data_IF_400077632921
#
_entry.id   IF_400077632921
#
_cell.length_a   1.000
_cell.length_b   1.000
_cell.length_c   1.000
_cell.angle_alpha   90.00
_cell.angle_beta   90.00
_cell.angle_gamma   90.00
#
_symmetry.space_group_name_H-M   'P 1'
#
loop_
_entity.id
_entity.type
_entity.pdbx_description
1 polymer ?
#
# COMPACT_ATOMS: atom_id res chain seq x y z
N UNK A 1 52.68 34.56 47.40
CA UNK A 1 52.79 33.04 47.35
C UNK A 1 52.20 32.65 46.13
N UNK A 2 53.05 31.85 45.30
CA UNK A 2 52.32 31.24 44.03
C UNK A 2 51.54 30.22 44.30
N UNK A 3 50.58 30.55 43.32
CA UNK A 3 49.61 28.99 43.48
C UNK A 3 49.07 28.44 41.76
N UNK A 4 49.86 27.63 41.39
CA UNK A 4 49.71 26.96 39.92
C UNK A 4 48.22 26.59 39.45
N UNK A 5 48.45 26.47 38.10
CA UNK A 5 47.36 26.24 37.29
C UNK A 5 46.81 24.86 37.40
N UNK A 6 45.56 24.46 36.81
CA UNK A 6 45.18 23.17 36.37
C UNK A 6 44.03 23.55 35.23
N UNK A 7 43.75 23.61 34.05
CA UNK A 7 43.06 22.83 33.11
C UNK A 7 42.33 21.95 33.26
N UNK A 8 41.31 21.82 33.73
CA UNK A 8 40.85 20.03 33.24
C UNK A 8 39.81 20.56 31.51
N UNK A 9 40.60 19.68 30.95
CA UNK A 9 40.23 19.23 29.41
C UNK A 9 40.24 18.23 29.04
N UNK A 10 39.22 16.99 29.56
CA UNK A 10 38.95 15.67 29.16
C UNK A 10 37.91 14.83 29.48
N UNK A 11 37.16 15.50 29.43
CA UNK A 11 35.82 14.30 29.52
C UNK A 11 34.71 13.67 28.43
N UNK A 12 34.83 14.77 27.15
CA UNK A 12 33.44 14.77 26.30
C UNK A 12 33.46 13.59 25.27
N UNK A 13 34.93 13.18 24.57
CA UNK A 13 35.01 12.54 23.62
C UNK A 13 34.88 10.75 23.93
N UNK A 14 34.70 10.51 25.47
CA UNK A 14 34.38 9.15 25.91
C UNK A 14 32.73 8.91 25.38
N UNK A 15 32.01 10.17 25.96
CA UNK A 15 30.36 10.08 25.84
C UNK A 15 29.57 9.53 24.19
N UNK A 16 31.01 10.60 23.14
CA UNK A 16 30.32 10.37 22.08
C UNK A 16 30.53 8.64 21.24
N UNK A 17 31.29 8.05 21.73
CA UNK A 17 31.80 6.89 21.39
C UNK A 17 30.74 5.67 22.11
N UNK A 18 30.57 5.68 23.32
CA UNK A 18 29.71 4.97 23.71
C UNK A 18 28.33 5.12 23.48
N UNK A 19 27.83 5.80 22.89
CA UNK A 19 26.23 6.43 22.43
C UNK A 19 26.66 5.63 21.12
N UNK A 20 27.40 5.97 19.87
CA UNK A 20 27.39 5.49 18.85
C UNK A 20 27.43 4.22 18.41
N UNK A 21 27.91 3.23 19.47
CA UNK A 21 28.29 1.75 19.59
C UNK A 21 26.94 1.20 20.31
N UNK A 22 26.37 2.42 20.90
CA UNK A 22 24.90 1.46 20.88
C UNK A 22 23.91 1.74 20.28
N UNK A 23 23.91 2.79 19.64
CA UNK A 23 23.45 2.96 18.41
C UNK A 23 23.49 1.73 17.21
N UNK A 24 25.15 1.29 16.47
CA UNK A 24 25.12 0.05 16.12
C UNK A 24 24.81 -1.28 16.43
N UNK A 25 24.75 -1.11 17.60
CA UNK A 25 24.45 -2.71 18.19
C UNK A 25 22.87 -2.70 18.13
N UNK A 26 22.33 -1.96 18.63
CA UNK A 26 21.04 -2.13 18.15
C UNK A 26 20.36 -2.04 16.34
N UNK A 27 21.14 -1.59 15.61
CA UNK A 27 20.68 -1.68 14.38
C UNK A 27 21.22 -3.51 13.82
N UNK A 28 22.14 -4.31 14.48
CA UNK A 28 22.46 -5.52 14.18
C UNK A 28 21.34 -6.31 14.86
N UNK A 29 21.02 -6.73 15.75
CA UNK A 29 19.72 -7.01 16.05
C UNK A 29 18.40 -6.73 15.25
N UNK A 30 17.93 -6.06 14.33
CA UNK A 30 16.92 -5.88 13.93
C UNK A 30 17.01 -6.64 12.70
N UNK A 31 16.81 -8.43 12.78
CA UNK A 31 15.90 -9.12 12.31
C UNK A 31 14.98 -8.56 11.45
N UNK A 32 15.29 -8.58 10.55
CA UNK A 32 13.81 -7.93 9.31
C UNK A 32 12.60 -8.75 9.57
N UNK A 33 11.59 -8.34 10.00
CA UNK A 33 10.33 -9.21 10.80
C UNK A 33 10.00 -8.99 8.77
N UNK A 34 9.73 -10.39 8.70
CA UNK A 34 9.45 -10.68 7.66
C UNK A 34 7.90 -11.23 7.88
N UNK A 35 7.05 -10.16 7.64
CA UNK A 35 5.75 -10.43 7.92
C UNK A 35 5.07 -11.81 6.75
N UNK A 36 4.60 -13.17 8.23
CA UNK A 36 4.44 -14.16 7.39
C UNK A 36 2.92 -13.36 6.67
N UNK A 37 2.86 -13.83 4.91
CA UNK A 37 1.85 -13.45 4.68
C UNK A 37 0.65 -13.99 5.28
N UNK A 38 -0.48 -13.63 5.15
CA UNK A 38 -1.83 -14.66 5.69
C UNK A 38 -2.13 -16.05 4.54
N UNK A 39 -1.62 -17.12 4.83
CA UNK A 39 -1.87 -18.01 4.13
C UNK A 39 -2.85 -17.56 2.76
N UNK A 40 -3.68 -17.14 2.71
CA UNK A 40 -4.39 -16.08 1.59
C UNK A 40 -3.37 -15.09 0.59
N UNK A 41 -2.74 -14.49 1.40
CA UNK A 41 -2.59 -13.40 0.92
C UNK A 41 -0.69 -14.05 0.69
N UNK A 42 -0.49 -15.28 0.29
CA UNK A 42 1.02 -15.98 -0.77
C UNK A 42 0.48 -15.91 -1.82
N UNK A 43 1.14 -14.84 -3.04
CA UNK A 43 0.91 -15.37 -4.76
C UNK A 43 0.74 -16.94 -4.93
N UNK A 44 -0.57 -17.22 -5.15
CA UNK A 44 -0.82 -18.61 -5.53
C UNK A 44 0.40 -19.40 -6.75
N UNK A 45 1.15 -20.23 -5.52
CA UNK A 45 1.51 -21.10 -6.87
C UNK A 45 1.66 -21.27 -8.27
N UNK A 46 2.42 -20.78 -9.14
CA UNK A 46 1.54 -20.15 -10.72
C UNK A 46 1.98 -22.03 -11.59
N UNK A 47 0.59 -22.66 -10.88
CA UNK A 47 0.60 -23.80 -11.84
C UNK A 47 1.27 -23.60 -12.96
N UNK A 48 1.17 -24.80 -14.10
CA UNK A 48 1.79 -24.64 -14.47
C UNK A 48 0.46 -24.75 -16.04
N UNK A 49 0.17 -24.21 -16.80
CA UNK A 49 -1.11 -24.10 -18.11
C UNK A 49 -0.85 -25.27 -18.90
N UNK A 50 -1.86 -25.99 -19.19
CA UNK A 50 -1.20 -27.46 -19.93
C UNK A 50 -0.88 -26.64 -21.32
N UNK A 51 -0.56 -27.63 -22.49
CA UNK A 51 -0.33 -27.39 -23.74
C UNK A 51 -1.79 -27.27 -24.31
N UNK A 52 -2.60 -27.87 -23.87
CA UNK A 52 -3.84 -28.33 -24.21
C UNK A 52 -4.64 -26.42 -24.04
N UNK A 53 -4.72 -26.71 -22.60
CA UNK A 53 -5.51 -25.07 -22.80
C UNK A 53 -4.34 -23.93 -23.15
N UNK A 54 -3.19 -24.25 -23.42
CA UNK A 54 -2.39 -23.17 -24.01
C UNK A 54 -2.96 -22.81 -25.61
N UNK A 55 -3.43 -24.04 -26.06
CA UNK A 55 -3.25 -23.95 -27.18
C UNK A 55 -5.36 -23.97 -27.60
N UNK A 56 -5.52 -24.08 -27.21
CA UNK A 56 -7.16 -23.56 -26.86
C UNK A 56 -7.56 -22.46 -26.96
N UNK A 57 -6.84 -21.26 -25.79
CA UNK A 57 -6.71 -20.26 -25.86
C UNK A 57 -6.16 -19.63 -26.91
N UNK A 58 -5.18 -19.98 -27.34
CA UNK A 58 -4.80 -19.95 -28.97
C UNK A 58 -5.64 -19.70 -30.06
N UNK A 59 -6.29 -21.00 -29.99
CA UNK A 59 -7.79 -20.62 -31.10
C UNK A 59 -8.86 -19.73 -31.10
N UNK A 60 -8.87 -19.58 -29.27
CA UNK A 60 -9.91 -18.51 -28.79
C UNK A 60 -9.87 -17.16 -29.85
N UNK A 61 -8.77 -16.72 -29.35
CA UNK A 61 -7.83 -15.52 -29.94
C UNK A 61 -7.52 -15.75 -31.23
N UNK A 62 -7.19 -16.75 -32.47
CA UNK A 62 -7.75 -16.45 -33.19
C UNK A 62 -9.18 -16.68 -33.91
N UNK A 63 -9.84 -17.06 -33.73
CA UNK A 63 -11.48 -17.18 -33.44
C UNK A 63 -12.05 -15.54 -33.58
N UNK A 64 -11.00 -14.59 -32.36
CA UNK A 64 -12.06 -13.65 -32.51
C UNK A 64 -12.67 -13.83 -31.13
N UNK A 65 -13.23 -14.69 -30.16
CA UNK A 65 -13.90 -15.21 -29.17
C UNK A 65 -13.22 -14.58 -27.62
N UNK A 66 -11.94 -14.66 -27.84
CA UNK A 66 -11.31 -13.61 -26.86
C UNK A 66 -10.38 -13.07 -27.71
N UNK A 67 -10.09 -11.53 -26.99
CA UNK A 67 -8.98 -10.49 -27.22
C UNK A 67 -7.50 -11.13 -27.25
N UNK A 68 -6.87 -10.71 -28.18
CA UNK A 68 -5.52 -11.04 -28.22
C UNK A 68 -5.04 -10.26 -27.25
N UNK A 69 -3.47 -10.55 -27.03
CA UNK A 69 -2.80 -10.21 -26.16
C UNK A 69 -2.44 -8.72 -26.36
N UNK A 70 -2.90 -7.62 -25.20
CA UNK A 70 -2.39 -6.16 -25.50
C UNK A 70 -3.67 -5.37 -26.21
N UNK A 71 -4.63 -6.42 -26.93
CA UNK A 71 -6.58 -6.02 -27.82
C UNK A 71 -6.92 -4.95 -26.44
N UNK A 72 -7.39 -4.08 -26.50
CA UNK A 72 -8.44 -3.35 -26.05
C UNK A 72 -9.62 -3.64 -26.77
N UNK A 73 -10.67 -4.30 -26.43
CA UNK A 73 -12.05 -3.86 -26.58
C UNK A 73 -12.59 -3.40 -25.36
N UNK A 74 -14.07 -2.92 -26.17
CA UNK A 74 -15.33 -2.39 -25.55
C UNK A 74 -16.13 -2.04 -26.15
N UNK A 75 -17.10 -1.66 -25.70
CA UNK A 75 -18.33 -1.13 -26.54
C UNK A 75 -17.86 0.14 -27.33
N UNK A 76 -18.57 0.50 -28.71
CA UNK A 76 -18.59 1.77 -29.17
C UNK A 76 -18.35 3.31 -28.83
N UNK A 77 -19.02 3.12 -26.88
CA UNK A 77 -19.41 4.33 -26.71
C UNK A 77 -18.27 4.76 -25.30
N UNK A 78 -16.83 3.73 -25.39
CA UNK A 78 -16.29 3.78 -24.15
C UNK A 78 -14.82 3.72 -25.34
N UNK A 79 -14.07 4.41 -24.47
CA UNK A 79 -12.97 4.93 -25.02
C UNK A 79 -11.94 4.61 -24.41
N UNK A 80 -10.16 4.27 -24.22
CA UNK A 80 -9.44 4.15 -23.63
C UNK A 80 -8.92 5.41 -23.66
N UNK A 81 -8.87 6.57 -22.98
CA UNK A 81 -8.02 7.86 -22.95
C UNK A 81 -6.54 8.06 -22.31
N UNK A 82 -6.48 7.25 -21.40
CA UNK A 82 -5.19 7.56 -20.79
C UNK A 82 -4.69 5.90 -19.58
N UNK A 83 -3.26 5.66 -19.65
CA UNK A 83 -3.28 4.83 -18.11
C UNK A 83 -2.03 5.79 -17.57
N UNK A 84 -2.67 5.44 -16.35
CA UNK A 84 -1.93 6.58 -15.07
C UNK A 84 -0.83 4.96 -14.08
N UNK A 85 0.57 5.21 -14.55
CA UNK A 85 1.07 4.15 -13.46
C UNK A 85 0.71 3.82 -12.22
N UNK A 86 0.90 2.94 -11.44
CA UNK A 86 1.02 3.24 -9.71
C UNK A 86 1.76 3.95 -9.36
N UNK A 87 2.08 4.56 -8.43
CA UNK A 87 3.15 5.56 -7.57
C UNK A 87 3.44 4.58 -6.16
N UNK A 88 3.93 5.05 -5.46
CA UNK A 88 4.52 4.42 -3.89
C UNK A 88 3.85 3.19 -3.59
N UNK A 89 2.38 3.16 -3.70
CA UNK A 89 1.96 1.67 -3.25
C UNK A 89 1.69 0.78 -4.50
N UNK A 90 2.49 -0.39 -3.93
CA UNK A 90 2.62 -1.37 -4.78
C UNK A 90 1.65 -2.28 -5.12
N UNK A 91 1.05 -2.60 -4.29
CA UNK A 91 -0.17 -3.41 -3.94
C UNK A 91 -0.99 -3.36 -5.16
N UNK A 92 -2.04 -4.61 -5.22
CA UNK A 92 -2.65 -4.75 -6.22
C UNK A 92 -4.01 -3.94 -6.07
N UNK A 93 -4.43 -3.02 -6.93
CA UNK A 93 -5.68 -2.03 -6.90
C UNK A 93 -7.09 -2.73 -6.44
N UNK A 94 -7.59 -2.18 -6.07
CA UNK A 94 -8.62 -3.09 -5.56
C UNK A 94 -9.96 -1.59 -6.28
N UNK A 95 -11.27 -1.85 -5.30
CA UNK A 95 -12.29 -1.22 -5.82
C UNK A 95 -12.25 0.65 -6.14
N UNK A 96 -13.54 1.44 -6.20
CA UNK A 96 -13.37 2.78 -6.54
C UNK A 96 -14.53 3.60 -6.06
N UNK A 97 -14.12 4.52 -5.63
CA UNK A 97 -14.95 5.33 -5.62
C UNK A 97 -15.19 6.80 -5.82
N UNK A 98 -16.23 7.34 -6.45
CA UNK A 98 -16.48 9.03 -7.02
C UNK A 98 -16.69 9.77 -6.50
N UNK A 99 -16.25 10.60 -6.03
CA UNK A 99 -16.79 11.88 -5.82
C UNK A 99 -16.05 13.08 -6.46
N UNK A 100 -17.82 14.01 -7.16
CA UNK A 100 -17.35 15.14 -8.00
C UNK A 100 -16.17 15.25 -9.18
N UNK A 101 -15.20 15.64 -9.36
CA UNK A 101 -13.82 15.34 -9.93
C UNK A 101 -13.05 14.94 -9.70
N UNK A 102 -13.37 13.66 -8.35
CA UNK A 102 -11.83 12.85 -7.68
C UNK A 102 -12.10 11.30 -7.98
N UNK A 103 -11.47 10.49 -7.76
CA UNK A 103 -11.38 9.24 -7.78
C UNK A 103 -10.98 8.55 -6.61
N UNK A 104 -11.28 7.89 -5.99
CA UNK A 104 -10.51 6.74 -4.84
C UNK A 104 -10.51 5.55 -4.90
N UNK A 105 -9.07 4.97 -4.91
CA UNK A 105 -8.50 4.08 -5.42
C UNK A 105 -8.33 3.14 -4.44
N UNK A 106 -8.69 2.02 -4.08
CA UNK A 106 -8.17 1.00 -3.05
C UNK A 106 -6.74 0.20 -3.59
N UNK A 107 -6.16 0.00 -2.82
CA UNK A 107 -4.84 -0.87 -2.57
C UNK A 107 -4.56 -1.55 -1.44
N UNK A 108 -3.99 -2.94 -1.79
CA UNK A 108 -3.96 -3.76 -0.69
C UNK A 108 -3.02 -2.87 0.53
N UNK A 109 -2.16 -1.89 0.05
CA UNK A 109 -1.06 -1.29 1.17
C UNK A 109 -1.98 -0.14 1.40
N UNK A 110 -2.71 0.35 1.12
CA UNK A 110 -3.66 1.40 1.22
C UNK A 110 -4.61 2.04 0.41
N UNK A 111 -4.93 3.52 0.45
CA UNK A 111 -5.40 4.20 -1.10
C UNK A 111 -4.86 4.86 -1.60
N UNK A 112 -5.35 5.59 -3.00
CA UNK A 112 -4.76 6.63 -3.66
C UNK A 112 -6.03 7.23 -3.51
N UNK A 113 -5.71 8.99 -4.35
CA UNK A 113 -6.81 10.12 -4.22
C UNK A 113 -6.30 10.46 -6.12
N UNK A 114 -6.97 10.24 -6.70
CA UNK A 114 -6.77 10.89 -7.74
C UNK A 114 -7.63 12.14 -8.22
N UNK A 115 -7.18 13.01 -8.50
CA UNK A 115 -7.92 14.60 -9.25
C UNK A 115 -8.19 14.04 -10.75
N UNK A 116 -9.27 13.99 -11.00
CA UNK A 116 -9.79 13.60 -12.51
C UNK A 116 -10.54 14.70 -13.31
N UNK A 117 -10.39 15.69 -13.11
CA UNK A 117 -10.88 17.04 -13.61
C UNK A 117 -10.70 16.93 -14.95
N UNK A 118 -8.92 16.74 -15.47
CA UNK A 118 -8.54 16.42 -17.00
C UNK A 118 -8.61 14.67 -17.02
N UNK A 119 -9.93 14.39 -18.10
CA UNK A 119 -10.01 13.06 -18.30
C UNK A 119 -8.72 12.24 -18.98
N UNK A 120 -7.77 13.00 -19.88
CA UNK A 120 -6.81 12.58 -20.63
C UNK A 120 -5.59 12.85 -19.98
N UNK A 121 -5.60 13.37 -18.52
CA UNK A 121 -3.97 13.56 -18.23
C UNK A 121 -4.49 13.65 -16.13
N UNK A 122 -4.97 12.44 -15.59
CA UNK A 122 -5.44 12.60 -14.30
C UNK A 122 -4.32 12.86 -13.12
N UNK A 123 -4.24 13.30 -12.24
CA UNK A 123 -3.36 13.93 -11.40
C UNK A 123 -3.22 13.00 -9.65
N UNK A 124 -2.25 12.18 -9.54
CA UNK A 124 -2.45 12.09 -7.80
C UNK A 124 -2.36 12.93 -7.12
N UNK A 125 -3.19 13.06 -6.18
CA UNK A 125 -3.16 13.81 -5.39
C UNK A 125 -2.89 13.63 -4.04
N UNK A 126 -3.26 12.30 -3.10
CA UNK A 126 -2.23 11.79 -1.84
C UNK A 126 -2.16 9.95 -2.28
N UNK A 127 -1.47 10.06 -1.35
CA UNK A 127 -1.24 8.05 -1.14
C UNK A 127 -1.23 8.08 0.19
N UNK A 128 -2.19 7.03 0.41
CA UNK A 128 -1.87 6.67 2.09
C UNK A 128 -1.70 5.49 2.29
N UNK A 129 -0.61 5.34 2.95
CA UNK A 129 -0.08 4.08 3.48
C UNK A 129 -1.28 3.58 4.68
N UNK A 130 -2.07 2.72 4.63
CA UNK A 130 -2.87 1.71 5.44
C UNK A 130 -3.18 0.40 5.12
N UNK A 131 -1.90 -0.55 5.56
CA UNK A 131 -1.89 -1.54 5.20
C UNK A 131 -3.48 -2.10 5.66
N UNK A 132 -4.31 -3.44 4.76
CA UNK A 132 -5.02 -4.01 5.74
C UNK A 132 -5.47 -5.34 4.12
N UNK A 133 -5.17 -4.86 3.38
CA UNK A 133 -5.59 -6.58 2.24
C UNK A 133 -6.67 -5.63 1.48
N UNK A 134 -7.23 -6.07 0.58
CA UNK A 134 -8.29 -5.68 -0.08
C UNK A 134 -8.23 -4.06 -0.16
N UNK A 135 -9.01 -3.33 0.83
CA UNK A 135 -8.68 -2.11 0.85
C UNK A 135 -9.85 -1.63 -0.18
N UNK A 136 -10.90 -2.40 0.26
CA UNK A 136 -12.25 -1.32 -0.90
C UNK A 136 -12.61 -0.03 -0.05
N UNK A 137 -13.13 0.44 -1.46
CA UNK A 137 -13.27 2.32 -0.75
C UNK A 137 -14.66 2.06 -1.30
N UNK A 138 -15.54 2.62 -0.43
CA UNK A 138 -16.81 3.93 -0.25
C UNK A 138 -16.75 5.13 0.52
N UNK A 139 -16.89 5.91 -0.44
CA UNK A 139 -17.25 7.66 -0.05
C UNK A 139 -18.74 8.05 0.08
N UNK A 140 -18.96 8.92 1.30
CA UNK A 140 -20.03 9.21 1.53
C UNK A 140 -19.76 10.78 2.10
N UNK A 141 -20.26 12.19 1.75
CA UNK A 141 -19.34 13.09 2.25
C UNK A 141 -18.35 13.64 2.45
N UNK A 142 -17.90 13.62 3.89
CA UNK A 142 -16.60 14.16 3.93
C UNK A 142 -16.08 12.33 4.25
N UNK A 143 -16.56 11.48 4.62
CA UNK A 143 -15.49 10.65 5.18
C UNK A 143 -15.36 9.14 3.57
N UNK A 144 -14.28 8.55 4.05
CA UNK A 144 -13.90 7.49 3.14
C UNK A 144 -13.80 6.50 4.19
N UNK A 145 -14.63 4.92 4.19
CA UNK A 145 -14.61 3.96 4.07
C UNK A 145 -13.15 2.82 3.63
N UNK A 146 -12.59 2.26 4.45
CA UNK A 146 -11.45 1.73 3.94
C UNK A 146 -11.91 -0.18 4.89
N UNK A 147 -12.02 -0.59 3.52
CA UNK A 147 -12.06 -2.18 4.17
C UNK A 147 -11.10 -2.92 5.04
N UNK A 148 -10.28 -3.80 5.82
CA UNK A 148 -9.64 -4.29 6.58
C UNK A 148 -9.88 -5.75 6.27
N UNK A 149 -9.55 -6.66 5.57
CA UNK A 149 -9.94 -8.01 5.21
C UNK A 149 -8.82 -8.97 5.64
N UNK A 150 -7.78 -8.58 6.40
CA UNK A 150 -6.66 -9.15 6.93
C UNK A 150 -6.62 -9.45 8.27
N UNK A 151 -6.18 -9.92 9.42
CA UNK A 151 -6.19 -10.12 10.71
C UNK A 151 -4.58 -9.37 11.05
N UNK A 152 -5.55 -8.14 12.04
CA UNK A 152 -3.94 -6.92 11.96
C UNK A 152 -3.55 -7.30 13.65
N UNK A 153 -2.61 -6.21 14.26
CA UNK A 153 -2.47 -6.06 15.42
C UNK A 153 -3.20 -5.22 16.29
N UNK A 154 -3.92 -4.10 15.48
CA UNK A 154 -5.09 -2.87 15.85
C UNK A 154 -5.08 -2.93 14.84
N UNK A 155 -6.61 -1.46 14.74
CA UNK A 155 -7.32 -0.54 13.92
C UNK A 155 -6.31 0.38 13.32
N UNK A 156 -5.17 0.61 13.43
CA UNK A 156 -4.05 2.39 13.12
C UNK A 156 -3.74 1.28 11.55
N UNK A 157 -3.27 2.13 11.02
CA UNK A 157 -2.61 2.32 9.91
C UNK A 157 -1.16 1.95 9.95
N UNK A 158 -0.20 1.94 11.57
CA UNK A 158 0.45 1.52 11.50
C UNK A 158 0.55 -0.12 12.44
N UNK A 159 -0.73 -0.89 11.83
CA UNK A 159 -0.74 -2.22 12.65
C UNK A 159 0.36 -3.31 11.80
N UNK A 160 0.49 -4.08 12.23
CA UNK A 160 1.06 -5.42 11.52
C UNK A 160 0.42 -6.17 11.31
N UNK A 161 0.85 -7.38 10.13
CA UNK A 161 0.10 -8.70 10.31
C UNK A 161 0.33 -9.82 11.01
N UNK A 162 -1.08 -9.76 11.38
CA UNK A 162 -1.27 -10.97 11.86
C UNK A 162 -2.07 -12.46 11.35
N UNK A 163 -1.23 -13.76 12.13
CA UNK A 163 -1.74 -14.98 11.50
C UNK A 163 -3.54 -14.95 11.52
N UNK A 164 -4.29 -15.15 10.63
CA UNK A 164 -5.89 -15.42 10.82
C UNK A 164 -5.98 -16.69 11.97
N UNK A 165 -5.36 -17.57 12.58
CA UNK A 165 -5.32 -18.40 13.70
C UNK A 165 -5.59 -17.27 15.03
N UNK A 166 -5.23 -16.12 14.95
CA UNK A 166 -5.30 -15.21 16.17
C UNK A 166 -6.61 -14.68 16.26
N UNK A 167 -7.35 -15.22 17.21
CA UNK A 167 -8.87 -14.70 16.82
C UNK A 167 -8.94 -13.25 17.93
N UNK A 168 -8.05 -13.07 18.30
CA UNK A 168 -7.90 -11.59 19.17
C UNK A 168 -7.73 -10.34 17.91
N UNK A 169 -7.13 -10.74 16.95
CA UNK A 169 -6.83 -9.71 15.42
C UNK A 169 -7.78 -8.85 15.25
N UNK A 170 -7.62 -7.89 14.90
CA UNK A 170 -8.42 -6.65 14.45
C UNK A 170 -9.11 -7.29 13.17
N UNK A 171 -9.93 -7.00 12.65
CA UNK A 171 -10.44 -7.24 10.82
C UNK A 171 -11.67 -5.96 11.42
N UNK A 172 -11.72 -5.04 10.03
CA UNK A 172 -13.45 -4.07 10.03
C UNK A 172 -12.96 -3.10 8.88
N UNK A 173 -13.68 -1.89 9.69
CA UNK A 173 -13.51 -0.90 8.74
C UNK A 173 -12.51 0.53 9.00
N UNK A 174 -12.10 1.35 8.44
CA UNK A 174 -10.99 2.38 8.80
C UNK A 174 -11.81 3.54 7.96
N UNK A 175 -11.98 4.73 9.21
CA UNK A 175 -13.11 5.74 8.09
C UNK A 175 -11.80 6.83 8.62
N UNK A 176 -11.91 7.55 7.12
CA UNK A 176 -10.92 9.07 7.36
C UNK A 176 -11.97 9.87 6.48
N UNK A 177 -11.36 10.83 7.37
CA UNK A 177 -11.93 12.52 7.16
C UNK A 177 -11.03 13.19 5.68
N UNK A 178 -11.96 12.75 4.67
CA UNK A 178 -11.16 13.53 3.23
C UNK A 178 -11.86 15.04 2.81
N UNK A 179 -12.13 15.88 4.24
CA UNK A 179 -12.96 17.02 3.58
C UNK A 179 -11.44 18.23 3.15
N UNK A 180 -9.82 17.20 3.71
CA UNK A 180 -8.83 17.95 3.02
C UNK A 180 -8.24 16.46 1.90
N UNK A 181 -8.46 16.58 0.37
CA UNK A 181 -8.53 15.78 -0.25
C UNK A 181 -7.16 15.49 -0.45
N UNK A 182 -5.69 16.38 0.04
CA UNK A 182 -4.13 16.44 0.41
C UNK A 182 -3.90 15.62 1.62
N UNK A 183 -4.75 15.83 2.47
CA UNK A 183 -4.27 15.10 3.62
C UNK A 183 -5.44 15.05 4.45
N UNK A 184 -6.16 13.46 4.03
CA UNK A 184 -7.06 12.51 4.46
C UNK A 184 -6.42 12.25 5.95
N UNK A 185 -7.37 12.41 6.92
CA UNK A 185 -7.20 12.06 8.41
C UNK A 185 -7.74 10.51 8.89
N UNK A 186 -7.44 10.12 9.43
CA UNK A 186 -7.29 8.97 10.45
C UNK A 186 -8.72 9.10 11.52
N UNK A 187 -10.32 9.04 11.72
CA UNK A 187 -10.69 9.57 12.51
C UNK A 187 -11.41 8.23 13.79
#
# INVERSE_FOLDING_TARGET
>A
MTSLHTTRVRRRRLGAVAAAAGLLATLLTATTAAATPDPGDAPAERGSVSKSDQAEARAAISGGDIPGVDEIVHSSNIKHLTNVPKGALQGTNTDLAFQGKYAYVGNYDGFVIYDISKPKKPKTVAQVLCPGSQNDISVSGNLLFLSTDSSRSDDSCSSTSQPATEKSSWEGMKIFDISNKRQPKYI
#
